data_IF_710014939308
#
_entry.id   IF_710014939308
#
_cell.length_a   1.000
_cell.length_b   1.000
_cell.length_c   1.000
_cell.angle_alpha   90.00
_cell.angle_beta   90.00
_cell.angle_gamma   90.00
#
_symmetry.space_group_name_H-M   'P 1'
#
loop_
_entity.id
_entity.type
_entity.pdbx_description
1 polymer ?
#
# COMPACT_ATOMS: atom_id res chain seq x y z
N UNK A 1 9.23 14.45 19.77
CA UNK A 1 10.27 15.68 19.50
C UNK A 1 9.57 16.18 18.26
N UNK A 2 9.53 17.57 18.07
CA UNK A 2 8.43 18.51 17.11
C UNK A 2 9.48 17.93 15.43
N UNK A 3 8.63 17.68 14.71
CA UNK A 3 9.22 18.04 13.56
C UNK A 3 8.03 18.27 12.31
N UNK A 4 8.78 18.30 11.24
CA UNK A 4 7.33 19.04 10.38
C UNK A 4 6.60 17.50 9.75
N UNK A 5 5.74 17.43 8.81
CA UNK A 5 4.91 16.39 8.60
C UNK A 5 5.95 15.47 7.50
N UNK A 6 7.20 16.28 6.74
CA UNK A 6 7.56 15.02 5.90
C UNK A 6 8.76 14.12 6.73
N UNK A 7 9.47 14.90 7.71
CA UNK A 7 10.36 14.00 8.51
C UNK A 7 9.28 13.27 9.49
N UNK A 8 8.08 13.61 9.79
CA UNK A 8 7.02 12.27 10.14
C UNK A 8 6.88 11.29 9.69
N UNK A 9 6.58 11.54 8.38
CA UNK A 9 6.47 10.81 7.40
C UNK A 9 7.65 9.36 6.92
N UNK A 10 8.91 10.01 6.60
CA UNK A 10 9.98 9.42 6.60
C UNK A 10 10.22 8.09 8.09
N UNK A 11 10.06 8.96 9.47
CA UNK A 11 10.14 8.33 10.58
C UNK A 11 8.80 7.62 10.84
N UNK A 12 7.73 7.45 10.12
CA UNK A 12 7.28 6.50 10.13
C UNK A 12 7.25 5.08 9.10
N UNK A 13 7.56 5.48 7.99
CA UNK A 13 7.57 4.67 7.11
C UNK A 13 9.03 3.62 7.52
N UNK A 14 10.40 4.58 7.96
CA UNK A 14 11.27 3.83 8.75
C UNK A 14 11.00 2.91 10.05
N UNK A 15 10.04 3.05 10.52
CA UNK A 15 9.29 2.61 11.61
C UNK A 15 8.60 1.09 11.74
N UNK A 16 8.01 1.09 10.46
CA UNK A 16 7.26 0.31 9.53
C UNK A 16 7.97 -0.86 8.60
N UNK A 17 9.81 -0.52 8.83
CA UNK A 17 10.64 -1.21 8.04
C UNK A 17 10.55 -1.23 7.02
N UNK A 18 10.21 0.43 6.33
CA UNK A 18 10.74 0.57 4.98
C UNK A 18 11.88 0.76 4.66
N UNK A 19 12.80 -0.15 3.98
CA UNK A 19 14.40 0.29 3.28
C UNK A 19 13.98 1.07 2.22
N UNK A 20 13.25 0.69 1.26
CA UNK A 20 13.14 1.31 -0.25
C UNK A 20 11.98 2.26 -0.84
N UNK A 21 12.05 3.09 -1.16
CA UNK A 21 10.83 3.73 -1.91
C UNK A 21 11.01 4.08 -3.56
N UNK A 22 9.68 4.25 -3.99
CA UNK A 22 9.57 4.18 -5.54
C UNK A 22 9.25 5.01 -5.88
N UNK A 23 9.41 6.39 -6.84
CA UNK A 23 8.95 7.61 -7.08
C UNK A 23 9.54 8.59 -7.99
N UNK A 24 8.65 9.29 -8.42
CA UNK A 24 8.75 10.75 -9.18
C UNK A 24 8.83 11.94 -8.22
N UNK A 25 9.73 12.80 -8.76
CA UNK A 25 9.24 14.34 -7.53
C UNK A 25 8.38 15.30 -8.42
N UNK A 26 7.73 15.88 -7.67
CA UNK A 26 7.24 17.03 -8.42
C UNK A 26 6.74 18.23 -7.36
N UNK A 27 5.54 18.90 -7.47
CA UNK A 27 5.74 20.45 -6.51
C UNK A 27 5.29 20.08 -5.60
N UNK A 28 4.28 19.12 -5.51
CA UNK A 28 3.37 19.25 -3.72
C UNK A 28 4.21 18.13 -2.93
N UNK A 29 5.32 17.10 -3.30
CA UNK A 29 6.48 16.40 -2.89
C UNK A 29 7.44 17.23 -2.19
N UNK A 30 7.82 18.54 -2.76
CA UNK A 30 9.11 18.89 -2.85
C UNK A 30 9.45 18.72 -1.12
N UNK A 31 9.03 18.77 0.03
CA UNK A 31 9.35 18.62 1.33
C UNK A 31 9.37 17.53 1.63
N UNK A 32 8.79 15.84 1.20
CA UNK A 32 9.03 14.67 1.30
C UNK A 32 10.61 14.75 0.39
N UNK A 33 10.58 14.58 -0.51
CA UNK A 33 12.27 14.57 -1.68
C UNK A 33 12.90 14.78 -0.38
N UNK A 34 12.73 16.06 0.36
CA UNK A 34 14.21 16.72 0.92
C UNK A 34 14.07 16.06 2.29
N UNK A 35 13.30 15.40 2.90
CA UNK A 35 13.27 14.94 3.71
C UNK A 35 14.03 13.14 3.27
N UNK A 36 13.52 12.84 2.45
CA UNK A 36 14.24 11.40 1.87
C UNK A 36 15.74 11.90 1.78
N UNK A 37 16.04 12.87 0.93
CA UNK A 37 17.63 12.99 1.00
C UNK A 37 18.23 13.32 2.08
N UNK A 38 17.84 14.05 2.98
CA UNK A 38 18.33 14.24 4.62
C UNK A 38 18.43 12.61 5.02
N UNK A 39 17.75 11.64 5.17
CA UNK A 39 17.55 10.46 5.68
C UNK A 39 18.13 9.07 4.65
N UNK A 40 19.14 9.79 3.31
CA UNK A 40 19.52 8.72 2.59
C UNK A 40 20.02 7.52 2.81
N UNK A 41 20.53 7.64 4.08
CA UNK A 41 21.16 6.60 5.18
C UNK A 41 20.42 5.35 5.51
N UNK A 42 18.98 5.63 5.92
CA UNK A 42 18.06 4.93 6.52
C UNK A 42 16.56 4.51 5.32
N UNK A 43 16.45 5.46 4.51
CA UNK A 43 15.91 4.94 3.10
C UNK A 43 16.06 5.19 2.01
N UNK A 44 15.91 3.87 1.35
CA UNK A 44 16.78 4.46 0.07
C UNK A 44 15.90 4.89 -1.43
N UNK A 45 15.40 5.66 -1.99
CA UNK A 45 14.96 6.21 -2.69
C UNK A 45 15.60 5.90 -4.77
N UNK A 46 14.89 5.14 -5.03
CA UNK A 46 14.45 5.00 -6.40
C UNK A 46 13.89 5.37 -7.29
N UNK A 47 14.51 6.65 -8.07
CA UNK A 47 14.48 7.54 -9.09
C UNK A 47 13.23 6.63 -10.50
N UNK A 48 12.01 6.69 -10.60
CA UNK A 48 11.73 6.30 -11.66
C UNK A 48 11.67 7.17 -13.07
N UNK A 49 11.53 7.03 -14.13
CA UNK A 49 11.54 7.68 -15.33
C UNK A 49 9.82 8.11 -15.47
N UNK A 50 8.82 7.41 -14.95
CA UNK A 50 7.20 7.71 -15.13
C UNK A 50 6.58 7.03 -13.48
N UNK A 51 5.93 7.58 -12.93
CA UNK A 51 5.12 7.07 -12.01
C UNK A 51 4.47 5.95 -11.68
N UNK A 52 3.73 5.51 -12.95
CA UNK A 52 3.67 4.04 -13.49
C UNK A 52 4.62 2.82 -13.32
N UNK A 53 6.01 3.33 -13.57
CA UNK A 53 7.33 2.56 -13.53
C UNK A 53 7.37 2.80 -11.57
N UNK A 54 7.00 3.41 -11.18
CA UNK A 54 7.23 3.69 -9.55
C UNK A 54 6.12 2.59 -8.64
N UNK A 55 4.84 2.71 -8.93
CA UNK A 55 4.10 1.53 -8.82
C UNK A 55 4.10 0.55 -9.05
N UNK A 56 4.80 -0.33 -10.27
CA UNK A 56 5.11 -1.55 -10.77
C UNK A 56 6.54 -2.35 -10.07
N UNK A 57 7.31 -0.91 -9.75
CA UNK A 57 8.15 -1.41 -9.12
C UNK A 57 8.11 -1.74 -7.40
N UNK A 58 7.23 -1.03 -6.54
CA UNK A 58 6.88 -1.05 -5.87
C UNK A 58 6.21 -2.14 -5.48
N UNK A 59 5.06 -2.51 -6.34
CA UNK A 59 4.70 -4.00 -6.57
C UNK A 59 5.23 -5.00 -6.50
N UNK A 60 6.49 -5.33 -7.69
CA UNK A 60 7.84 -6.15 -8.09
C UNK A 60 8.75 -6.54 -6.54
N UNK A 61 8.49 -5.39 -5.71
CA UNK A 61 9.47 -5.45 -4.69
C UNK A 61 8.80 -6.20 -3.69
N UNK A 62 7.19 -5.93 -3.52
CA UNK A 62 6.42 -6.75 -2.49
C UNK A 62 6.74 -8.58 -2.80
N UNK A 63 6.40 -8.44 -3.80
CA UNK A 63 6.08 -9.98 -4.19
C UNK A 63 7.96 -10.44 -3.91
N UNK A 64 8.49 -9.75 -4.66
CA UNK A 64 9.97 -10.27 -4.64
C UNK A 64 10.56 -10.70 -2.79
N UNK A 65 10.30 -9.51 -1.85
CA UNK A 65 10.65 -9.52 -0.24
C UNK A 65 9.42 -9.85 0.44
N UNK A 66 8.43 -10.08 0.19
CA UNK A 66 7.12 -9.86 1.02
C UNK A 66 7.33 -8.95 2.32
N UNK A 67 7.80 -8.12 1.79
CA UNK A 67 7.45 -6.43 2.33
C UNK A 67 6.45 -6.20 1.83
N UNK A 68 5.87 -4.67 2.51
CA UNK A 68 4.78 -3.77 1.78
C UNK A 68 5.77 -3.30 1.08
N UNK A 69 5.35 -2.94 -0.60
CA UNK A 69 6.28 -2.20 -1.20
C UNK A 69 5.48 -0.48 -1.10
N UNK A 70 6.63 0.43 -1.66
CA UNK A 70 6.08 1.45 -1.28
C UNK A 70 6.37 2.74 -2.31
N UNK A 71 5.67 3.21 -2.91
CA UNK A 71 5.89 4.70 -4.37
C UNK A 71 5.39 5.65 -4.07
N UNK A 72 5.95 6.94 -4.25
CA UNK A 72 5.92 8.27 -4.03
C UNK A 72 5.41 9.05 -5.54
N UNK A 73 4.30 9.66 -5.57
CA UNK A 73 4.29 10.29 -6.70
C UNK A 73 3.57 12.27 -6.20
N UNK A 74 3.76 12.82 -7.18
CA UNK A 74 3.26 13.87 -6.79
C UNK A 74 1.90 14.03 -7.16
N UNK A 75 1.22 15.30 -6.74
CA UNK A 75 -0.64 15.49 -6.81
C UNK A 75 -0.70 15.24 -8.61
N UNK A 76 -2.36 15.62 -8.74
CA UNK A 76 -2.73 15.58 -10.26
C UNK A 76 -2.61 14.48 -11.31
N UNK A 77 -1.43 15.03 -12.39
CA UNK A 77 -1.24 13.76 -13.13
C UNK A 77 0.06 12.78 -12.53
N UNK A 78 0.98 13.07 -11.69
CA UNK A 78 2.20 11.96 -11.29
C UNK A 78 0.82 11.07 -10.36
N UNK A 79 0.02 11.35 -9.25
CA UNK A 79 -0.90 10.66 -8.71
C UNK A 79 -1.77 9.90 -9.73
N UNK A 80 -2.46 10.21 -10.71
CA UNK A 80 -3.13 9.53 -11.37
C UNK A 80 -1.94 8.51 -12.41
N UNK A 81 -1.17 8.48 -12.49
CA UNK A 81 -0.63 7.81 -13.04
C UNK A 81 -0.18 6.50 -12.19
N UNK A 82 -0.29 6.94 -11.26
CA UNK A 82 0.11 5.23 -10.37
C UNK A 82 -1.07 3.95 -10.49
N UNK A 83 -2.24 4.82 -11.02
CA UNK A 83 -3.47 3.91 -11.35
C UNK A 83 -3.74 2.47 -11.54
N UNK A 84 -2.98 2.30 -12.68
CA UNK A 84 -2.30 0.63 -13.20
C UNK A 84 -1.78 0.05 -12.42
N UNK A 85 -0.64 0.39 -11.97
CA UNK A 85 0.11 -0.37 -11.12
C UNK A 85 -0.74 -0.50 -9.44
N UNK A 86 -1.35 0.79 -9.29
CA UNK A 86 -2.22 0.48 -8.24
C UNK A 86 -3.24 -1.06 -8.17
N UNK A 87 -4.12 -0.89 -9.48
CA UNK A 87 -5.06 -1.79 -9.79
C UNK A 87 -4.23 -3.37 -10.05
N UNK A 88 -3.15 -3.54 -10.43
CA UNK A 88 -2.29 -4.57 -10.72
C UNK A 88 -2.15 -5.36 -9.28
N UNK A 89 -1.80 -4.60 -8.45
CA UNK A 89 -1.39 -4.68 -7.17
C UNK A 89 -2.49 -5.47 -6.29
N UNK A 90 -3.71 -4.74 -6.82
CA UNK A 90 -5.23 -5.12 -6.20
C UNK A 90 -5.65 -6.26 -6.29
N UNK A 91 -5.77 -6.66 -7.87
CA UNK A 91 -6.17 -8.01 -8.65
C UNK A 91 -5.19 -9.10 -7.68
N UNK A 92 -4.12 -8.82 -7.50
CA UNK A 92 -3.11 -9.64 -7.64
C UNK A 92 -3.17 -10.18 -5.97
N UNK A 93 -3.30 -8.65 -4.66
CA UNK A 93 -3.18 -9.05 -3.59
C UNK A 93 -2.42 -9.03 -2.90
N UNK A 94 -1.55 -8.03 -3.52
CA UNK A 94 -0.11 -7.35 -3.18
C UNK A 94 -0.09 -6.33 -2.25
N UNK A 95 0.52 -6.06 -1.14
CA UNK A 95 0.43 -5.28 -0.17
C UNK A 95 1.21 -3.95 -0.47
N UNK A 96 0.73 -3.01 -0.72
CA UNK A 96 1.25 -2.00 -1.37
C UNK A 96 0.82 -0.48 -0.58
N UNK A 97 1.56 0.45 -0.26
CA UNK A 97 1.28 1.96 0.04
C UNK A 97 1.36 2.81 -1.23
N UNK A 98 0.74 3.40 -1.51
CA UNK A 98 0.89 4.24 -2.25
C UNK A 98 0.57 5.83 -1.95
N UNK A 99 1.93 6.22 -1.72
CA UNK A 99 1.71 8.00 -1.34
C UNK A 99 1.66 9.01 -2.39
N UNK A 100 0.53 9.86 -2.42
CA UNK A 100 0.49 10.59 -3.24
C UNK A 100 0.71 12.19 -2.69
N UNK A 101 1.24 13.58 -3.10
CA UNK A 101 0.98 14.67 -2.61
C UNK A 101 -0.36 15.32 -2.97
N UNK A 102 -0.94 16.17 -2.58
CA UNK A 102 -2.26 16.85 -2.69
C UNK A 102 -1.31 18.62 -2.06
N UNK A 103 -2.62 19.34 -3.46
CA UNK A 103 -2.22 20.88 -3.16
C UNK A 103 -3.15 20.80 -1.67
N UNK A 104 -2.71 22.28 -1.04
CA UNK A 104 -2.72 22.22 0.01
C UNK A 104 -4.31 22.48 0.53
N UNK A 105 -4.45 22.10 1.72
CA UNK A 105 -5.42 21.87 2.07
C UNK A 105 -7.14 23.12 2.18
N UNK A 106 -6.40 23.80 1.91
CA UNK A 106 -7.57 25.15 1.21
C UNK A 106 -8.16 25.11 -0.15
N UNK A 107 -7.20 24.47 -0.74
CA UNK A 107 -7.17 24.18 -2.16
C UNK A 107 -7.72 23.28 -2.72
N UNK A 108 -7.78 21.91 -1.60
CA UNK A 108 -8.90 20.67 -2.16
C UNK A 108 -10.31 20.88 -2.55
N UNK A 109 -10.53 20.35 -3.55
CA UNK A 109 -12.21 21.03 -4.00
C UNK A 109 -12.31 22.29 -5.36
N UNK A 110 -11.20 23.08 -5.70
CA UNK A 110 -11.49 23.66 -5.92
C UNK A 110 -10.88 24.01 -7.58
N UNK A 111 -10.63 22.82 -7.97
CA UNK A 111 -9.91 22.82 -9.19
C UNK A 111 -8.47 23.15 -9.61
N UNK A 112 -7.88 23.67 -8.29
CA UNK A 112 -6.67 24.04 -8.40
C UNK A 112 -5.39 23.14 -9.41
N UNK A 113 -4.72 23.99 -9.72
CA UNK A 113 -3.44 23.18 -10.46
C UNK A 113 -3.03 22.05 -10.18
N UNK A 114 -2.99 21.24 -10.91
CA UNK A 114 -2.84 19.46 -10.60
C UNK A 114 -3.17 19.26 -9.24
N UNK A 115 -4.86 19.44 -9.39
CA UNK A 115 -5.60 19.06 -8.45
C UNK A 115 -6.19 17.73 -8.87
N UNK A 116 -6.49 17.04 -8.38
CA UNK A 116 -7.59 15.20 -8.85
C UNK A 116 -7.50 14.48 -7.56
N UNK A 117 -9.36 14.55 -7.67
CA UNK A 117 -9.77 13.66 -6.67
C UNK A 117 -9.27 12.39 -6.60
N UNK A 118 -7.90 12.60 -6.07
CA UNK A 118 -6.92 10.70 -6.68
C UNK A 118 -7.81 9.36 -5.71
N UNK A 119 -8.22 10.15 -4.05
CA UNK A 119 -8.79 8.81 -3.34
C UNK A 119 -10.35 8.44 -4.03
N UNK A 120 -11.32 9.03 -4.93
CA UNK A 120 -12.49 8.96 -5.85
C UNK A 120 -12.00 8.25 -6.81
N UNK A 121 -10.85 8.03 -7.72
CA UNK A 121 -10.30 7.51 -8.87
C UNK A 121 -10.00 6.44 -8.29
N UNK A 122 -8.95 6.33 -7.42
CA UNK A 122 -8.41 4.62 -6.56
C UNK A 122 -9.44 3.70 -5.46
N UNK A 123 -10.37 4.37 -5.22
CA UNK A 123 -11.36 4.17 -4.42
C UNK A 123 -11.83 1.96 -4.48
N UNK A 124 -12.03 2.03 -5.79
CA UNK A 124 -12.90 0.69 -6.50
C UNK A 124 -11.56 0.14 -6.35
N UNK A 125 -10.13 0.13 -6.58
CA UNK A 125 -8.76 -0.81 -6.40
C UNK A 125 -7.92 -0.69 -5.10
N UNK A 126 -8.42 0.05 -4.38
CA UNK A 126 -7.53 -0.12 -3.09
C UNK A 126 -8.51 -0.72 -2.17
N UNK A 127 -7.63 -1.06 -0.79
CA UNK A 127 -8.66 -2.12 0.15
C UNK A 127 -8.91 -0.09 1.45
N UNK A 128 -8.20 0.90 0.85
CA UNK A 128 -8.61 2.07 1.85
C UNK A 128 -7.73 3.27 0.95
N UNK A 129 -8.46 4.78 1.64
CA UNK A 129 -7.77 5.73 1.00
C UNK A 129 -8.24 6.49 2.03
N UNK A 130 -7.03 7.35 2.77
CA UNK A 130 -6.35 8.37 3.26
C UNK A 130 -6.44 9.67 2.64
N UNK A 131 -6.99 10.06 3.10
CA UNK A 131 -6.14 12.01 3.05
C UNK A 131 -6.32 12.68 4.40
N UNK A 132 -5.13 13.08 4.76
CA UNK A 132 -4.71 13.30 5.91
C UNK A 132 -4.85 14.93 5.66
N UNK A 133 -5.39 15.71 6.80
CA UNK A 133 -6.20 16.74 7.15
C UNK A 133 -5.40 17.53 8.42
N UNK A 134 -5.00 16.97 9.25
CA UNK A 134 -4.29 17.39 10.17
C UNK A 134 -2.51 16.56 10.19
N UNK A 135 -1.68 17.46 10.72
CA UNK A 135 -0.56 16.57 10.96
C UNK A 135 -0.19 15.51 11.82
N UNK A 136 -1.15 15.28 12.82
CA UNK A 136 -0.84 14.82 14.32
C UNK A 136 -1.37 13.38 13.65
N UNK A 137 -2.15 13.31 13.06
CA UNK A 137 -2.88 12.23 12.48
C UNK A 137 -1.89 11.55 11.41
N UNK A 138 -1.14 12.28 10.64
CA UNK A 138 0.24 11.16 10.03
C UNK A 138 0.83 10.37 10.15
N UNK A 139 1.02 10.17 11.43
CA UNK A 139 1.94 9.13 11.92
C UNK A 139 1.12 7.94 12.06
N UNK A 140 -0.01 7.98 12.63
CA UNK A 140 -0.99 6.78 12.47
C UNK A 140 -1.71 6.61 11.45
N UNK A 141 -1.81 7.45 10.60
CA UNK A 141 -2.34 7.08 9.19
C UNK A 141 -1.13 6.07 8.98
N UNK A 142 -0.46 6.43 8.53
CA UNK A 142 0.63 5.41 8.08
C UNK A 142 1.02 3.93 8.67
N UNK A 143 0.74 3.72 9.86
CA UNK A 143 0.71 2.87 10.45
C UNK A 143 -0.57 1.87 10.28
N UNK A 144 -1.65 2.81 9.93
CA UNK A 144 -3.30 2.12 9.80
C UNK A 144 -3.16 1.60 8.02
N UNK A 145 -2.46 2.61 7.47
CA UNK A 145 -2.11 1.98 5.99
C UNK A 145 -1.11 0.89 5.79
N UNK A 146 -0.14 0.38 6.61
CA UNK A 146 0.81 -0.76 6.75
C UNK A 146 0.06 -2.01 7.14
N UNK A 147 -0.79 -1.27 8.54
CA UNK A 147 -2.02 -2.42 8.95
C UNK A 147 -2.90 -3.39 8.00
N UNK A 148 -3.50 -1.88 7.32
CA UNK A 148 -4.65 -2.31 6.10
C UNK A 148 -3.81 -3.01 5.17
N UNK A 149 -2.99 -2.47 4.27
CA UNK A 149 -2.07 -3.16 3.18
C UNK A 149 -1.81 -4.84 3.44
N UNK A 150 -1.22 -5.27 4.66
CA UNK A 150 -0.86 -6.56 4.96
C UNK A 150 -2.07 -7.43 5.72
N UNK A 151 -3.46 -7.00 6.17
CA UNK A 151 -3.87 -7.71 6.76
C UNK A 151 -5.51 -8.36 6.00
N UNK A 152 -5.67 -9.56 6.51
CA UNK A 152 -6.14 -10.77 5.88
C UNK A 152 -5.77 -10.46 4.28
N UNK A 153 -6.70 -10.02 3.16
CA UNK A 153 -6.59 -10.38 1.75
C UNK A 153 -5.30 -9.45 1.57
N UNK A 154 -4.21 -9.05 1.49
CA UNK A 154 -3.49 -7.98 1.24
C UNK A 154 -3.34 -7.03 0.06
N UNK A 155 -3.49 -5.90 0.05
CA UNK A 155 -3.73 -4.98 -0.86
C UNK A 155 -3.11 -3.71 -1.20
N UNK A 156 -3.18 -3.08 -1.83
CA UNK A 156 -3.14 -1.40 -2.24
C UNK A 156 -3.86 -0.25 -0.85
N UNK A 157 -3.29 0.27 -0.56
CA UNK A 157 -3.78 1.27 0.25
C UNK A 157 -3.16 2.78 -0.30
N UNK A 158 -4.12 3.95 -0.31
CA UNK A 158 -3.32 5.21 -0.88
C UNK A 158 -3.70 6.37 0.72
N UNK A 159 -2.44 7.15 0.49
CA UNK A 159 -2.35 7.99 1.49
C UNK A 159 -2.23 9.21 0.73
N UNK A 160 -3.46 10.08 0.87
CA UNK A 160 -3.02 11.35 -0.19
C UNK A 160 -2.99 13.15 0.78
N UNK A 161 -1.59 13.26 0.97
CA UNK A 161 -0.97 13.99 1.54
C UNK A 161 -0.68 15.67 1.18
N UNK A 162 -1.90 16.76 1.95
CA UNK A 162 -1.14 18.05 1.39
C UNK A 162 -0.30 18.69 1.60
N UNK A 163 0.42 19.25 0.65
CA UNK A 163 1.49 20.16 1.11
C UNK A 163 1.83 20.92 2.19
N UNK A 164 0.67 21.38 2.68
CA UNK A 164 0.65 21.75 3.77
C UNK A 164 1.38 21.89 5.09
N UNK A 165 0.51 20.20 4.91
CA UNK A 165 0.43 18.97 6.14
C UNK A 165 1.87 18.89 6.19
N UNK A 166 2.59 18.49 5.55
CA UNK A 166 3.89 17.92 4.60
C UNK A 166 4.83 19.16 5.35
N UNK A 167 4.56 20.59 5.45
CA UNK A 167 5.40 21.19 6.39
C UNK A 167 4.63 22.15 7.77
N UNK A 168 4.19 21.69 7.88
CA UNK A 168 3.01 21.75 9.53
C UNK A 168 3.92 20.66 10.60
N UNK A 169 3.90 21.29 11.99
CA UNK A 169 4.64 20.89 12.73
C UNK A 169 3.79 20.24 13.81
N UNK A 170 4.48 19.08 14.40
CA UNK A 170 3.75 18.55 15.67
C UNK A 170 5.13 17.28 16.18
N UNK A 171 4.54 16.96 17.35
CA UNK A 171 5.52 15.94 18.38
C UNK A 171 4.95 14.53 17.64
N UNK A 172 6.28 14.21 17.30
CA UNK A 172 6.47 12.68 17.06
C UNK A 172 6.95 11.84 18.02
N UNK A 173 5.65 11.25 17.97
CA UNK A 173 5.84 10.01 19.64
C UNK A 173 6.07 8.54 18.61
N UNK A 174 7.35 7.43 18.34
CA UNK A 174 7.83 6.52 17.83
C UNK A 174 6.41 5.49 18.82
N UNK A 175 6.13 4.80 18.19
CA UNK A 175 5.00 3.55 18.68
C UNK A 175 5.93 1.82 18.35
N UNK A 176 6.93 1.96 17.21
CA UNK A 176 7.33 0.43 16.29
C UNK A 176 6.12 0.03 16.04
N UNK A 177 6.65 -0.88 14.71
CA UNK A 177 6.50 -1.41 13.77
C UNK A 177 5.23 -2.26 14.37
N UNK A 178 4.08 -1.80 13.05
CA UNK A 178 2.55 -2.84 13.73
C UNK A 178 3.11 -4.24 13.66
N UNK A 179 2.35 -5.11 14.35
CA UNK A 179 2.09 -6.27 14.27
C UNK A 179 0.74 -6.51 13.90
N UNK A 180 1.05 -7.60 12.87
CA UNK A 180 -0.14 -8.01 12.09
C UNK A 180 -0.17 -9.54 12.30
N UNK A 181 -1.22 -9.49 13.35
CA UNK A 181 -1.57 -10.62 14.11
C UNK A 181 -2.74 -11.55 13.44
N UNK A 182 -2.66 -12.28 12.63
CA UNK A 182 -3.71 -12.88 11.65
C UNK A 182 -3.41 -14.20 11.61
N UNK A 183 -3.60 -14.98 12.56
CA UNK A 183 -3.37 -16.65 12.72
C UNK A 183 -4.99 -16.83 12.74
N UNK A 184 -4.85 -17.43 10.87
CA UNK A 184 -6.26 -18.09 10.83
C UNK A 184 -6.07 -19.44 11.33
N UNK A 185 -5.89 -20.20 12.07
CA UNK A 185 -6.56 -21.50 12.77
C UNK A 185 -7.64 -22.54 12.06
N UNK A 186 -6.98 -23.31 11.46
CA UNK A 186 -7.59 -24.21 10.67
C UNK A 186 -7.81 -25.33 11.76
N UNK A 187 -9.31 -25.74 11.92
CA UNK A 187 -10.11 -26.76 12.60
C UNK A 187 -9.48 -28.06 11.93
N UNK A 188 -9.96 -28.96 12.75
CA UNK A 188 -9.53 -30.37 12.29
C UNK A 188 -10.71 -30.73 11.44
N UNK A 189 -11.70 -30.20 11.59
CA UNK A 189 -13.13 -30.61 11.09
C UNK A 189 -12.70 -29.81 9.38
N UNK A 190 -12.21 -28.38 9.70
CA UNK A 190 -12.29 -27.97 8.38
C UNK A 190 -11.41 -28.68 7.70
N UNK A 191 -9.87 -28.93 7.85
CA UNK A 191 -9.59 -29.91 7.12
C UNK A 191 -9.94 -31.14 6.86
N UNK A 192 -11.02 -31.87 7.88
CA UNK A 192 -11.68 -33.21 7.73
C UNK A 192 -12.50 -33.10 6.24
N UNK A 193 -12.97 -31.95 6.09
CA UNK A 193 -14.26 -31.85 5.15
C UNK A 193 -13.33 -31.39 3.75
N UNK A 194 -12.05 -30.39 3.48
CA UNK A 194 -11.28 -30.96 2.65
C UNK A 194 -10.56 -31.90 2.17
N UNK A 195 -10.18 -33.03 3.52
CA UNK A 195 -9.66 -33.94 2.83
C UNK A 195 -10.98 -34.95 1.91
N UNK A 196 -11.84 -35.04 2.65
CA UNK A 196 -13.22 -35.71 1.99
C UNK A 196 -13.51 -35.14 0.69
N UNK A 197 -13.78 -33.42 0.75
CA UNK A 197 -13.83 -32.85 -0.68
C UNK A 197 -12.97 -34.02 -1.86
N UNK A 198 -11.55 -33.84 -1.31
CA UNK A 198 -10.44 -34.40 -2.29
C UNK A 198 -11.13 -35.59 -2.64
N UNK A 199 -10.92 -36.58 -1.71
CA UNK A 199 -11.01 -37.76 -1.65
C UNK A 199 -12.50 -38.59 -2.24
N UNK A 200 -13.83 -37.42 -2.23
CA UNK A 200 -14.56 -37.94 -3.29
C UNK A 200 -14.84 -37.32 -4.70
N UNK A 201 -13.75 -36.39 -5.26
CA UNK A 201 -13.26 -36.03 -6.83
C UNK A 201 -12.87 -37.02 -7.41
N UNK A 202 -13.47 -37.83 -8.65
CA UNK A 202 -13.00 -38.21 -9.31
C UNK A 202 -11.45 -37.39 -10.22
N UNK A 203 -11.73 -35.92 -10.23
CA UNK A 203 -10.99 -35.48 -10.85
C UNK A 203 -10.42 -34.18 -10.51
N UNK A 204 -9.85 -34.12 -8.79
CA UNK A 204 -9.71 -33.12 -8.15
C UNK A 204 -8.73 -32.14 -8.80
N UNK A 205 -9.27 -30.81 -8.70
CA UNK A 205 -7.87 -29.66 -9.50
C UNK A 205 -7.66 -28.52 -7.66
N UNK A 206 -6.38 -28.30 -7.18
CA UNK A 206 -6.09 -27.98 -6.64
C UNK A 206 -5.64 -26.41 -7.19
N UNK A 207 -6.44 -25.36 -6.55
CA UNK A 207 -5.51 -24.11 -7.23
C UNK A 207 -5.11 -23.11 -5.97
N UNK A 208 -3.26 -23.33 -5.86
CA UNK A 208 -2.93 -22.71 -4.95
C UNK A 208 -2.42 -21.30 -5.79
N UNK A 209 -2.66 -19.78 -4.55
CA UNK A 209 -2.86 -18.20 -4.91
C UNK A 209 -1.76 -18.53 -3.77
N UNK A 210 -0.41 -17.50 -4.12
CA UNK A 210 0.48 -17.58 -3.56
C UNK A 210 0.43 -16.00 -2.89
N UNK A 211 0.31 -15.40 -1.67
CA UNK A 211 -0.44 -14.34 -1.51
C UNK A 211 0.98 -13.55 -0.77
N UNK A 212 1.69 -14.41 -0.20
CA UNK A 212 3.03 -13.58 0.67
C UNK A 212 4.15 -15.24 1.03
N UNK A 213 4.96 -14.94 1.43
CA UNK A 213 6.56 -15.93 1.45
C UNK A 213 5.81 -16.88 2.52
N UNK A 214 5.14 -16.39 3.46
CA UNK A 214 4.22 -16.44 4.69
C UNK A 214 2.99 -16.77 4.77
N UNK A 215 2.13 -16.94 3.81
CA UNK A 215 0.53 -17.33 4.08
C UNK A 215 0.08 -17.91 2.58
N UNK A 216 0.65 -19.37 2.60
CA UNK A 216 -0.07 -19.93 1.53
C UNK A 216 -1.67 -20.24 1.71
N UNK A 217 -2.74 -19.36 0.78
CA UNK A 217 -3.62 -20.19 1.15
C UNK A 217 -4.33 -20.42 -0.56
N UNK A 218 -3.82 -22.36 -0.05
CA UNK A 218 -4.88 -22.91 -0.96
C UNK A 218 -6.24 -23.00 -0.72
N UNK A 219 -6.61 -22.95 -2.27
CA UNK A 219 -7.92 -23.05 -2.39
C UNK A 219 -8.38 -24.28 -2.93
N UNK A 220 -9.16 -25.32 -2.78
CA UNK A 220 -9.59 -26.33 -3.31
C UNK A 220 -10.82 -26.11 -3.96
N UNK A 221 -11.18 -26.16 -5.26
CA UNK A 221 -11.88 -26.17 -6.12
C UNK A 221 -12.77 -27.27 -6.47
N UNK A 222 -13.59 -28.20 -6.05
CA UNK A 222 -14.22 -29.32 -6.75
C UNK A 222 -15.04 -28.47 -7.82
N UNK A 223 -14.56 -28.62 -9.10
CA UNK A 223 -15.17 -28.28 -10.26
C UNK A 223 -16.38 -29.38 -10.33
N UNK A 224 -17.29 -29.54 -9.93
CA UNK A 224 -18.34 -30.46 -10.93
C UNK A 224 -19.02 -29.63 -11.52
N UNK A 225 -18.08 -29.80 -12.91
CA UNK A 225 -18.33 -29.55 -14.14
C UNK A 225 -19.35 -30.66 -14.80
N UNK A 226 -20.62 -30.50 -14.78
CA UNK A 226 -21.26 -31.75 -15.66
C UNK A 226 -20.65 -31.00 -17.10
N UNK A 227 -20.10 -32.05 -17.76
CA UNK A 227 -20.06 -31.41 -19.67
C UNK A 227 -21.14 -31.15 -20.22
N UNK A 228 -21.37 -30.26 -20.80
CA UNK A 228 -21.94 -30.00 -22.26
C UNK A 228 -21.16 -30.45 -22.74
N UNK A 229 -21.51 -31.13 -23.20
CA UNK A 229 -21.30 -31.85 -25.19
C UNK A 229 -22.06 -30.55 -25.99
#
# INVERSE_FOLDING_TARGET
>A
MVKNGAEILIDALVEQGVDTIFGYPGGAVLNIYDALYKNSDRIRHILTAHEQGAAHAADGYARATGKVGVCLATSGPGATNLVTGIATAYMDSIPMVAITGNVGTSLIGRDSFQEVYIAGITMPITKHNFVVRDVEDLADTVRDAFRIAASGRPGPVLIDIPKDITAAKCEFIPKGKVEINETYEISDEELQTVADMIAASERPMIVACWTSPESMICTVLTAMLPFLI
#
